data_IF_980909159247
#
_entry.id   IF_980909159247
#
_cell.length_a   1.000
_cell.length_b   1.000
_cell.length_c   1.000
_cell.angle_alpha   90.00
_cell.angle_beta   90.00
_cell.angle_gamma   90.00
#
_symmetry.space_group_name_H-M   'P 1'
#
loop_
_entity.id
_entity.type
_entity.pdbx_description
1 polymer ?
#
# COMPACT_ATOMS: atom_id res chain seq x y z
N UNK A 1 -13.92 -4.10 26.91
CA UNK A 1 -14.34 -3.49 25.80
C UNK A 1 -13.43 -4.39 24.32
N UNK A 2 -13.62 -5.31 23.26
CA UNK A 2 -12.40 -6.12 22.77
C UNK A 2 -12.65 -4.89 20.99
N UNK A 3 -11.11 -4.87 20.38
CA UNK A 3 -11.42 -4.63 19.71
C UNK A 3 -10.43 -5.05 18.82
N UNK A 4 -10.52 -5.09 17.37
CA UNK A 4 -9.05 -6.04 16.43
C UNK A 4 -8.65 -4.85 15.73
N UNK A 5 -7.34 -5.69 16.28
CA UNK A 5 -6.23 -4.36 15.11
C UNK A 5 -5.80 -4.87 13.56
N UNK A 6 -5.43 -4.61 13.13
CA UNK A 6 -5.12 -4.95 11.50
C UNK A 6 -3.98 -4.66 11.05
N UNK A 7 -2.46 -4.95 10.84
CA UNK A 7 -1.71 -4.50 10.24
C UNK A 7 -0.89 -5.00 8.67
N UNK A 8 -1.35 -4.00 7.88
CA UNK A 8 -1.13 -4.74 6.59
C UNK A 8 -0.02 -4.19 6.09
N UNK A 9 1.00 -4.76 6.25
CA UNK A 9 3.06 -4.68 6.03
C UNK A 9 2.98 -5.09 4.42
N UNK A 10 3.85 -4.67 3.52
CA UNK A 10 4.65 -5.10 3.01
C UNK A 10 4.74 -6.81 2.70
N UNK A 11 4.97 -7.20 3.81
CA UNK A 11 6.08 -9.02 3.70
C UNK A 11 5.22 -9.15 4.28
N UNK A 12 3.83 -8.98 5.57
CA UNK A 12 3.27 -9.55 6.45
C UNK A 12 1.67 -9.23 6.92
N UNK A 13 0.84 -9.83 7.38
CA UNK A 13 -0.34 -9.14 7.22
C UNK A 13 -0.61 -9.78 8.89
N UNK A 14 -0.51 -8.70 9.98
CA UNK A 14 -0.87 -9.11 11.11
C UNK A 14 -1.94 -8.57 11.83
N UNK A 15 -2.59 -9.33 12.64
CA UNK A 15 -3.82 -8.98 12.96
C UNK A 15 -3.32 -8.85 15.03
N UNK A 16 -4.64 -8.50 15.78
CA UNK A 16 -4.47 -8.62 17.00
C UNK A 16 -5.83 -8.24 17.75
N UNK A 17 -6.40 -9.37 18.31
CA UNK A 17 -7.12 -9.08 19.35
C UNK A 17 -7.12 -8.18 21.00
N UNK A 18 -7.83 -7.28 21.28
CA UNK A 18 -7.09 -6.38 22.49
C UNK A 18 -8.53 -6.43 23.76
N UNK A 19 -8.32 -6.55 24.52
CA UNK A 19 -9.46 -6.43 25.47
C UNK A 19 -8.98 -4.97 26.47
N UNK A 20 -10.16 -4.00 26.88
CA UNK A 20 -9.42 -3.23 27.35
C UNK A 20 -10.56 -2.78 28.64
N UNK A 21 -10.07 -3.29 29.67
CA UNK A 21 -10.87 -2.94 30.98
C UNK A 21 -11.51 -1.67 31.16
N UNK A 22 -12.33 -1.33 32.39
CA UNK A 22 -12.92 -0.48 32.94
C UNK A 22 -11.81 0.77 33.11
N UNK A 23 -10.62 0.48 33.79
CA UNK A 23 -9.40 1.18 33.67
C UNK A 23 -8.17 1.83 32.71
N UNK A 24 -8.81 1.65 31.55
CA UNK A 24 -8.32 1.47 30.35
C UNK A 24 -7.41 0.62 29.60
N UNK A 25 -7.01 -0.02 30.70
CA UNK A 25 -5.61 -0.98 30.01
C UNK A 25 -5.97 -1.63 29.53
N UNK A 26 -4.92 -1.92 28.05
CA UNK A 26 -5.12 -2.90 26.79
C UNK A 26 -4.24 -3.97 27.31
N UNK A 27 -4.78 -5.51 26.93
CA UNK A 27 -4.27 -6.61 26.98
C UNK A 27 -4.53 -7.14 25.52
N UNK A 28 -3.09 -7.89 25.05
CA UNK A 28 -3.17 -8.46 23.99
C UNK A 28 -3.96 -9.74 24.15
N UNK A 29 -5.45 -10.22 23.83
CA UNK A 29 -6.11 -11.54 23.82
C UNK A 29 -5.30 -12.65 23.21
N UNK A 30 -5.11 -12.09 21.48
CA UNK A 30 -4.62 -13.18 20.28
C UNK A 30 -3.90 -11.87 19.62
N UNK A 31 -2.56 -12.85 18.55
CA UNK A 31 -2.34 -12.22 17.94
C UNK A 31 -1.77 -13.57 17.08
N UNK A 32 -1.73 -12.99 15.54
CA UNK A 32 -1.67 -13.68 14.48
C UNK A 32 -1.19 -12.98 13.08
N UNK A 33 -0.34 -13.74 12.68
CA UNK A 33 0.62 -13.73 11.22
C UNK A 33 0.74 -14.11 10.47
N UNK A 34 0.49 -13.53 9.41
CA UNK A 34 0.59 -14.72 7.93
C UNK A 34 1.38 -13.61 6.78
N UNK A 35 2.17 -14.29 5.94
CA UNK A 35 3.14 -13.73 5.17
C UNK A 35 1.84 -13.13 3.93
N UNK A 36 2.08 -12.05 3.56
CA UNK A 36 1.56 -10.94 2.90
C UNK A 36 1.43 -12.11 1.39
N UNK A 37 2.51 -11.96 0.61
CA UNK A 37 3.16 -12.56 -0.46
C UNK A 37 2.46 -12.11 -1.54
N UNK A 38 1.99 -11.26 -1.63
CA UNK A 38 1.39 -11.02 -2.72
C UNK A 38 2.15 -9.66 -3.95
N UNK A 39 3.60 -9.91 -3.58
CA UNK A 39 4.35 -9.70 -4.85
C UNK A 39 4.38 -10.17 -6.35
N UNK A 40 4.05 -9.29 -7.08
CA UNK A 40 4.20 -9.63 -8.66
C UNK A 40 5.34 -9.95 -9.54
N UNK A 41 6.17 -11.09 -9.64
CA UNK A 41 7.19 -11.14 -10.39
C UNK A 41 7.38 -9.89 -11.76
N UNK A 42 8.96 -9.61 -11.62
CA UNK A 42 8.30 -8.50 -12.83
C UNK A 42 9.67 -8.86 -13.53
N UNK A 43 10.61 -8.47 -14.68
CA UNK A 43 11.41 -8.28 -15.40
C UNK A 43 12.87 -7.40 -15.11
N UNK A 44 11.76 -6.74 -14.20
CA UNK A 44 12.94 -5.27 -13.72
C UNK A 44 13.11 -5.18 -12.01
N UNK A 45 14.30 -5.24 -12.40
CA UNK A 45 14.65 -5.37 -10.60
C UNK A 45 14.73 -3.76 -9.74
N UNK A 46 14.41 -3.15 -10.48
CA UNK A 46 13.95 -2.05 -9.74
C UNK A 46 12.38 -2.06 -9.25
N UNK A 47 11.74 -2.23 -9.73
CA UNK A 47 10.14 -2.65 -10.12
C UNK A 47 9.24 -3.84 -9.01
N UNK A 48 8.75 -3.11 -7.82
CA UNK A 48 8.41 -3.40 -6.62
C UNK A 48 6.60 -3.71 -6.87
N UNK A 49 6.26 -4.33 -6.97
CA UNK A 49 4.69 -4.10 -7.05
C UNK A 49 4.13 -4.94 -6.74
N UNK A 50 3.04 -5.05 -6.15
CA UNK A 50 2.14 -6.00 -5.54
C UNK A 50 0.69 -6.08 -5.87
N UNK A 51 0.18 -7.47 -5.32
CA UNK A 51 -1.55 -7.61 -6.20
C UNK A 51 -2.22 -6.96 -4.93
N UNK A 52 -3.02 -5.55 -4.94
CA UNK A 52 -3.75 -5.43 -4.20
C UNK A 52 -4.82 -6.05 -4.11
N UNK A 53 -5.76 -6.96 -4.82
CA UNK A 53 -6.93 -7.86 -4.46
C UNK A 53 -6.22 -8.59 -3.34
N UNK A 54 -5.33 -8.97 -3.97
CA UNK A 54 -4.39 -10.64 -3.25
C UNK A 54 -4.43 -10.27 -1.27
N UNK A 55 -4.11 -8.70 -1.44
CA UNK A 55 -3.77 -8.12 -0.30
C UNK A 55 -5.31 -7.95 0.58
N UNK A 56 -5.79 -7.74 0.27
CA UNK A 56 -7.20 -7.46 0.51
C UNK A 56 -7.79 -8.78 0.93
N UNK A 57 -7.98 -9.70 0.53
CA UNK A 57 -8.32 -11.31 0.43
C UNK A 57 -7.48 -11.72 1.83
N UNK A 58 -6.28 -11.32 1.66
CA UNK A 58 -5.60 -12.09 2.75
C UNK A 58 -5.79 -11.14 4.35
N UNK A 59 -5.93 -9.64 4.53
CA UNK A 59 -6.35 -9.06 5.24
C UNK A 59 -7.63 -9.69 5.80
N UNK A 60 -8.40 -9.79 4.79
CA UNK A 60 -10.15 -9.70 5.10
C UNK A 60 -10.33 -11.60 5.76
N UNK A 61 -9.29 -12.63 5.09
CA UNK A 61 -9.32 -13.75 5.83
C UNK A 61 -8.87 -13.83 7.30
N UNK A 62 -7.95 -12.79 7.45
CA UNK A 62 -7.75 -12.27 9.45
C UNK A 62 -8.46 -12.07 9.90
N UNK A 63 -9.26 -10.67 9.26
CA UNK A 63 -10.60 -10.27 10.09
C UNK A 63 -11.38 -11.22 10.36
N UNK A 64 -11.97 -11.70 9.07
CA UNK A 64 -13.30 -12.71 9.44
C UNK A 64 -12.82 -14.03 10.54
N UNK A 65 -12.05 -14.35 10.44
CA UNK A 65 -11.02 -15.52 11.61
C UNK A 65 -11.41 -14.21 12.98
N UNK A 66 -11.22 -13.32 13.55
CA UNK A 66 -11.11 -12.78 14.62
C UNK A 66 -12.76 -12.56 15.10
N UNK A 67 -13.39 -11.79 13.65
CA UNK A 67 -14.66 -11.84 14.13
C UNK A 67 -15.18 -13.25 14.33
N UNK A 68 -15.52 -14.21 14.00
CA UNK A 68 -15.72 -15.14 14.49
C UNK A 68 -16.19 -16.11 15.21
N UNK A 69 -14.01 -16.08 16.44
CA UNK A 69 -13.47 -16.16 17.17
C UNK A 69 -14.01 -14.82 18.25
N UNK A 70 -14.51 -13.92 18.30
CA UNK A 70 -14.70 -13.09 19.24
C UNK A 70 -15.71 -11.76 18.52
N UNK A 71 -16.97 -12.31 18.27
CA UNK A 71 -18.05 -11.25 17.96
C UNK A 71 -18.64 -10.68 18.35
N UNK A 72 -17.97 -10.29 19.44
CA UNK A 72 -18.63 -8.61 20.70
C UNK A 72 -16.85 -8.06 20.56
N UNK A 73 -16.12 -7.90 19.60
CA UNK A 73 -15.52 -6.97 19.03
C UNK A 73 -15.76 -6.41 17.85
N UNK A 74 -16.34 -5.13 18.33
CA UNK A 74 -17.16 -4.24 17.89
C UNK A 74 -16.47 -2.85 16.97
N UNK A 75 -15.23 -3.20 17.05
CA UNK A 75 -14.42 -2.15 16.73
C UNK A 75 -12.65 -2.83 15.86
N UNK A 76 -12.52 -1.90 14.77
CA UNK A 76 -11.20 -2.67 13.72
C UNK A 76 -10.47 -1.10 13.69
N UNK A 77 -9.35 -1.67 13.82
CA UNK A 77 -8.23 -0.57 13.52
C UNK A 77 -7.90 -1.21 12.29
N UNK A 78 -7.03 0.06 11.78
CA UNK A 78 -6.32 -0.75 10.57
C UNK A 78 -4.87 0.42 10.57
N UNK A 79 -4.10 -0.19 10.16
CA UNK A 79 -2.84 0.71 9.62
C UNK A 79 -1.82 -0.68 8.61
N UNK A 80 -0.94 0.36 7.87
CA UNK A 80 -0.55 -0.75 7.01
C UNK A 80 0.80 0.12 5.98
N UNK A 81 1.29 -0.42 5.53
CA UNK A 81 2.47 0.25 4.28
C UNK A 81 1.87 1.53 4.06
N UNK A 82 3.02 2.45 4.27
CA UNK A 82 2.98 3.35 4.13
C UNK A 82 3.56 4.02 2.09
N UNK A 83 3.67 5.42 1.57
CA UNK A 83 4.25 5.78 0.85
C UNK A 83 4.12 5.23 -0.76
N UNK A 84 3.20 3.96 -0.87
CA UNK A 84 2.55 3.33 -1.86
C UNK A 84 1.60 3.66 -2.81
N UNK A 85 1.35 3.97 -4.11
CA UNK A 85 0.21 4.01 -4.39
C UNK A 85 -0.77 3.13 -5.38
N UNK A 86 -1.79 2.95 -5.63
CA UNK A 86 -2.78 2.48 -6.33
C UNK A 86 -3.92 3.12 -6.71
N UNK A 87 -4.21 2.89 -7.90
CA UNK A 87 -5.39 3.44 -9.02
C UNK A 87 -6.49 2.76 -8.86
N UNK A 88 -7.49 3.73 -8.50
CA UNK A 88 -8.46 2.62 -8.23
C UNK A 88 -9.35 3.58 -9.71
N UNK A 89 -10.44 2.48 -9.92
CA UNK A 89 -11.59 3.42 -11.04
C UNK A 89 -12.54 3.99 -10.34
N UNK A 90 -14.20 4.73 -10.85
CA UNK A 90 -14.99 5.19 -10.23
C UNK A 90 -15.73 4.31 -9.20
N UNK A 91 -15.52 3.23 -9.21
CA UNK A 91 -15.99 1.99 -8.04
C UNK A 91 -15.45 1.37 -7.06
N UNK A 92 -14.44 2.32 -7.24
CA UNK A 92 -13.15 1.72 -5.87
C UNK A 92 -12.39 0.62 -6.05
N UNK A 93 -12.04 -0.04 -7.67
CA UNK A 93 -11.77 -1.06 -7.66
C UNK A 93 -10.24 -0.54 -8.24
N UNK A 94 -9.14 -1.79 -7.77
CA UNK A 94 -8.22 -1.14 -7.86
C UNK A 94 -8.03 -1.45 -9.97
N UNK A 95 -7.31 -0.92 -10.45
CA UNK A 95 -6.99 -0.71 -12.07
C UNK A 95 -5.19 -0.83 -12.12
N UNK A 96 -4.45 -0.86 -11.17
CA UNK A 96 -3.23 -1.17 -10.83
C UNK A 96 -2.55 -1.95 -10.37
N UNK A 97 -1.67 -2.35 -10.38
CA UNK A 97 -0.75 -3.23 -9.43
C UNK A 97 -0.87 -2.27 -8.12
N UNK A 98 -0.68 -2.60 -6.83
CA UNK A 98 -0.04 -1.40 -5.81
C UNK A 98 1.35 -1.27 -5.99
N UNK A 99 2.04 -0.27 -6.48
CA UNK A 99 3.40 0.00 -6.15
C UNK A 99 3.76 0.46 -5.11
N UNK A 100 4.83 -0.79 -4.82
CA UNK A 100 5.26 0.03 -3.40
C UNK A 100 6.08 1.40 -2.82
N UNK A 101 6.35 1.34 -1.29
CA UNK A 101 7.50 2.19 -1.23
C UNK A 101 8.84 1.77 -1.49
N UNK A 102 9.00 0.28 -1.84
CA UNK A 102 10.18 -0.24 -2.14
C UNK A 102 10.70 -0.05 -3.76
N UNK A 103 9.94 0.45 -4.56
CA UNK A 103 10.03 0.86 -6.18
C UNK A 103 10.78 1.54 -6.15
N UNK A 104 11.96 1.17 -7.66
CA UNK A 104 12.88 1.99 -7.70
C UNK A 104 13.21 2.71 -8.90
N UNK A 105 11.41 2.97 -9.89
CA UNK A 105 11.07 4.02 -11.10
C UNK A 105 12.05 5.06 -10.90
N UNK A 106 11.24 5.40 -9.66
CA UNK A 106 12.27 7.31 -9.69
C UNK A 106 13.38 7.33 -9.60
N UNK A 107 14.57 6.52 -9.42
CA UNK A 107 15.93 6.15 -9.70
C UNK A 107 16.29 6.04 -10.83
N UNK A 108 15.11 5.49 -11.85
CA UNK A 108 15.37 5.02 -13.16
C UNK A 108 16.04 5.94 -14.03
N UNK A 109 17.51 6.04 -15.11
CA UNK A 109 17.50 6.82 -15.74
C UNK A 109 16.63 7.48 -16.92
N UNK A 110 16.61 7.75 -17.43
CA UNK A 110 15.72 8.32 -19.03
C UNK A 110 16.69 8.16 -19.91
N UNK A 111 16.79 7.29 -20.74
CA UNK A 111 17.97 7.03 -21.78
C UNK A 111 18.09 8.30 -22.61
N UNK A 112 17.01 9.30 -22.67
CA UNK A 112 16.99 10.42 -23.67
C UNK A 112 17.56 11.66 -23.11
N UNK A 113 17.63 11.71 -21.39
CA UNK A 113 18.18 12.85 -20.98
C UNK A 113 19.45 11.89 -20.01
N UNK A 114 19.58 11.16 -19.17
CA UNK A 114 20.38 10.86 -18.97
C UNK A 114 20.39 10.71 -17.58
N UNK A 115 19.33 11.44 -16.92
CA UNK A 115 18.79 11.58 -15.54
C UNK A 115 17.70 10.97 -14.85
N UNK A 116 17.66 10.26 -13.76
CA UNK A 116 16.68 10.10 -12.98
C UNK A 116 15.34 11.24 -13.06
N UNK A 117 14.54 10.83 -12.86
CA UNK A 117 13.22 11.84 -12.19
C UNK A 117 13.24 11.87 -10.92
N UNK A 118 14.27 11.71 -9.93
CA UNK A 118 14.59 12.22 -8.96
C UNK A 118 15.54 13.32 -8.95
N UNK A 119 16.82 12.97 -9.61
CA UNK A 119 17.52 14.27 -10.34
C UNK A 119 16.95 15.50 -11.06
N UNK A 120 16.05 15.63 -11.85
CA UNK A 120 15.30 15.96 -12.50
C UNK A 120 14.49 17.45 -11.40
N UNK A 121 13.98 16.59 -10.28
CA UNK A 121 12.86 17.46 -9.43
C UNK A 121 13.98 18.22 -8.82
N UNK A 122 14.92 17.55 -8.00
CA UNK A 122 15.81 17.93 -7.46
C UNK A 122 16.61 18.75 -8.00
N UNK A 123 17.12 19.44 -9.15
CA UNK A 123 17.39 20.13 -9.65
C UNK A 123 16.47 21.60 -10.39
N UNK A 124 15.22 20.84 -10.34
CA UNK A 124 13.95 22.28 -10.41
C UNK A 124 13.79 22.61 -9.46
N UNK A 125 13.27 21.82 -8.32
CA UNK A 125 12.60 22.35 -7.08
C UNK A 125 13.33 22.28 -6.21
N UNK A 126 14.61 21.89 -5.92
CA UNK A 126 15.71 21.68 -4.58
C UNK A 126 15.18 21.04 -3.54
N UNK A 127 14.10 19.89 -4.24
CA UNK A 127 13.75 19.21 -2.50
C UNK A 127 14.00 17.60 -3.59
N UNK A 128 14.34 16.92 -2.20
CA UNK A 128 14.93 16.10 -2.20
C UNK A 128 13.55 14.82 -1.81
N UNK A 129 13.47 13.80 -2.94
CA UNK A 129 12.39 12.49 -2.49
C UNK A 129 12.91 11.19 -2.61
N UNK A 130 12.33 10.42 -2.25
CA UNK A 130 12.53 8.94 -2.32
C UNK A 130 11.91 8.71 -3.61
N UNK A 131 12.30 7.06 -4.11
CA UNK A 131 12.19 6.93 -5.37
C UNK A 131 10.61 6.20 -5.31
N UNK A 132 10.38 5.45 -4.00
CA UNK A 132 9.22 4.65 -3.89
C UNK A 132 8.04 5.98 -3.08
N UNK A 133 7.83 6.99 -3.44
CA UNK A 133 7.10 7.89 -2.68
C UNK A 133 5.80 7.34 -4.23
N UNK A 134 4.47 7.52 -3.35
CA UNK A 134 3.51 7.60 -4.41
C UNK A 134 3.55 8.55 -5.28
N UNK A 135 3.49 9.96 -4.93
CA UNK A 135 3.72 11.03 -5.75
C UNK A 135 5.10 10.95 -7.21
N UNK A 136 6.19 10.55 -6.25
CA UNK A 136 7.17 9.91 -7.73
C UNK A 136 7.11 9.20 -8.62
N UNK A 137 6.32 8.01 -7.86
CA UNK A 137 5.67 6.64 -8.89
C UNK A 137 4.70 7.26 -9.33
N UNK A 138 4.00 8.09 -9.19
CA UNK A 138 2.54 8.96 -9.80
C UNK A 138 3.09 9.36 -11.45
N UNK A 139 4.49 10.97 -10.81
CA UNK A 139 4.93 11.49 -11.79
C UNK A 139 5.72 10.85 -12.98
N UNK A 140 6.62 9.45 -12.32
CA UNK A 140 7.40 8.84 -13.40
C UNK A 140 6.15 8.07 -14.02
N UNK A 141 4.95 7.22 -13.83
CA UNK A 141 3.97 7.11 -14.49
C UNK A 141 3.32 7.76 -15.69
N UNK A 142 3.04 8.91 -15.29
CA UNK A 142 2.42 9.93 -16.37
C UNK A 142 3.75 10.24 -17.48
N UNK A 143 5.13 10.58 -16.54
CA UNK A 143 5.90 10.97 -17.75
C UNK A 143 6.24 9.99 -18.78
N UNK A 144 6.00 8.40 -18.62
CA UNK A 144 6.23 7.01 -19.24
C UNK A 144 4.85 7.03 -19.80
N UNK A 145 3.19 7.73 -19.73
CA UNK A 145 2.20 7.17 -20.48
C UNK A 145 1.74 5.58 -19.66
N UNK A 146 2.57 5.35 -18.61
CA UNK A 146 2.07 3.74 -17.49
C UNK A 146 0.59 4.29 -16.95
N UNK A 147 -0.05 5.04 -16.67
CA UNK A 147 -1.18 5.87 -16.27
C UNK A 147 -1.98 5.21 -17.44
N UNK A 148 -2.80 4.29 -17.28
CA UNK A 148 -4.27 3.97 -18.04
C UNK A 148 -4.98 5.38 -17.64
N UNK A 149 -5.11 6.04 -18.50
CA UNK A 149 -6.37 7.10 -18.48
C UNK A 149 -7.48 6.86 -18.84
N UNK A 150 -7.91 6.42 -17.93
CA UNK A 150 -9.91 7.12 -17.93
C UNK A 150 -9.45 8.33 -18.04
N UNK A 151 -11.18 8.90 -18.90
CA UNK A 151 -11.03 10.34 -19.70
C UNK A 151 -10.91 10.93 -18.16
N UNK A 152 -10.53 12.30 -18.09
CA UNK A 152 -10.62 13.04 -17.00
C UNK A 152 -11.74 13.03 -16.14
N UNK A 153 -12.19 12.27 -15.02
CA UNK A 153 -13.13 12.17 -14.67
C UNK A 153 -13.14 10.46 -13.69
N UNK A 154 -12.75 9.92 -14.70
CA UNK A 154 -13.05 8.02 -13.90
C UNK A 154 -12.09 7.17 -13.30
N UNK A 155 -10.85 8.38 -13.08
CA UNK A 155 -9.86 7.53 -11.86
C UNK A 155 -9.16 8.49 -11.00
N UNK A 156 -9.37 8.04 -9.68
CA UNK A 156 -8.93 8.11 -8.59
C UNK A 156 -8.08 7.81 -8.15
N UNK A 157 -6.72 8.48 -7.83
CA UNK A 157 -5.48 8.06 -7.36
C UNK A 157 -6.13 7.75 -5.77
N UNK A 158 -5.89 7.03 -5.03
CA UNK A 158 -5.56 6.40 -3.68
C UNK A 158 -4.25 6.10 -3.09
N UNK A 159 -3.81 7.40 -2.43
CA UNK A 159 -2.85 7.03 -1.73
C UNK A 159 -2.51 6.74 -0.70
N UNK A 160 -1.48 5.50 -0.16
CA UNK A 160 -1.67 4.78 1.30
C UNK A 160 -0.18 5.39 1.70
#
# INVERSE_FOLDING_TARGET
>A
MKAIGIDIGTTTISGVVVEVDERRYSTVIEAKTIQNGSFIGTSNEWERIQDAEKIIQKAKVVVDEFIDKYPYAHNIGLTGQMHGIVYLNAEGRSVSPLYTWQDGRGNFCDDKTGKSLLKEIEEKCQYKAASGYGLITHLYNEKHHLVMHPRWGDAHGAFF
#
